data_IF_886481019707
#
_entry.id   IF_886481019707
#
_cell.length_a   1.000
_cell.length_b   1.000
_cell.length_c   1.000
_cell.angle_alpha   90.00
_cell.angle_beta   90.00
_cell.angle_gamma   90.00
#
_symmetry.space_group_name_H-M   'P 1'
#
loop_
_entity.id
_entity.type
_entity.pdbx_description
1 polymer ?
#
# COMPACT_ATOMS: atom_id res chain seq x y z
N UNK A 1 -4.35 15.63 5.66
CA UNK A 1 -2.87 16.29 5.64
C UNK A 1 -2.87 16.02 4.17
N UNK A 2 -1.75 16.99 2.96
CA UNK A 2 -2.22 16.70 1.52
C UNK A 2 -0.17 16.16 1.35
N UNK A 3 -0.06 15.07 1.70
CA UNK A 3 1.33 14.37 1.35
C UNK A 3 2.11 14.86 0.61
N UNK A 4 1.71 15.13 -0.88
CA UNK A 4 2.30 16.15 -2.01
C UNK A 4 2.93 17.85 -1.21
N UNK A 5 2.16 18.06 -0.53
CA UNK A 5 2.58 19.54 0.04
C UNK A 5 3.37 19.25 1.06
N UNK A 6 3.10 18.46 2.17
CA UNK A 6 4.48 18.25 3.66
C UNK A 6 5.64 17.64 2.34
N UNK A 7 5.59 16.95 1.66
CA UNK A 7 7.00 16.09 0.84
C UNK A 7 7.77 17.85 0.59
N UNK A 8 6.60 18.51 -0.61
CA UNK A 8 7.37 19.40 -1.38
C UNK A 8 7.78 20.73 -0.64
N UNK A 9 6.93 20.84 0.38
CA UNK A 9 7.59 22.06 1.75
C UNK A 9 9.06 21.49 2.38
N UNK A 10 9.38 20.44 2.37
CA UNK A 10 10.89 19.79 2.55
C UNK A 10 11.80 19.45 1.83
N UNK A 11 11.21 20.41 0.27
CA UNK A 11 12.09 19.74 -0.72
C UNK A 11 12.54 18.32 -1.29
N UNK A 12 11.58 17.55 -1.19
CA UNK A 12 11.44 16.12 -1.50
C UNK A 12 10.27 16.41 -2.96
N UNK A 13 10.81 15.66 -4.30
CA UNK A 13 10.29 15.67 -5.25
C UNK A 13 9.34 14.51 -5.18
N UNK A 14 7.81 14.62 -5.11
CA UNK A 14 7.34 13.58 -5.43
C UNK A 14 6.26 13.37 -6.86
N UNK A 15 5.71 12.04 -7.16
CA UNK A 15 5.21 11.75 -7.83
C UNK A 15 3.57 10.64 -7.46
N UNK A 16 2.74 11.05 -7.70
CA UNK A 16 1.41 10.48 -6.89
C UNK A 16 0.68 10.03 -8.47
N UNK A 17 0.79 8.78 -8.08
CA UNK A 17 -0.27 7.95 -9.14
C UNK A 17 -1.51 8.21 -8.68
N UNK A 18 -2.70 8.12 -10.09
CA UNK A 18 -3.88 8.33 -9.91
C UNK A 18 -4.58 6.80 -10.86
N UNK A 19 -4.01 5.57 -10.58
CA UNK A 19 -3.68 4.28 -11.01
C UNK A 19 -5.06 3.55 -9.95
N UNK A 20 -5.27 4.26 -9.18
CA UNK A 20 -6.14 3.82 -7.67
C UNK A 20 -7.88 3.86 -8.16
N UNK A 21 -7.85 5.07 -9.16
CA UNK A 21 -9.50 5.42 -9.84
C UNK A 21 -9.58 4.45 -10.86
N UNK A 22 -8.81 3.14 -10.84
CA UNK A 22 -8.84 2.71 -12.79
C UNK A 22 -9.56 1.31 -12.14
N UNK A 23 -10.47 0.78 -12.77
CA UNK A 23 -11.24 -0.32 -12.60
C UNK A 23 -11.37 -1.46 -13.66
N UNK A 24 -10.05 -1.06 -14.85
CA UNK A 24 -9.99 -2.09 -16.13
C UNK A 24 -8.13 -1.96 -15.71
N UNK A 25 -7.66 -3.42 -15.87
CA UNK A 25 -6.31 -3.74 -16.46
C UNK A 25 -5.73 -2.61 -17.82
N UNK A 26 -5.00 -2.34 -17.61
CA UNK A 26 -4.44 -1.27 -18.45
C UNK A 26 -2.41 -1.44 -18.16
N UNK A 27 -1.87 -2.05 -19.28
CA UNK A 27 -0.69 -0.99 -18.77
C UNK A 27 -0.28 -0.30 -17.92
N UNK A 28 0.71 -0.45 -16.87
CA UNK A 28 0.87 1.02 -16.56
C UNK A 28 1.74 2.29 -17.61
N UNK A 29 1.04 3.17 -17.30
CA UNK A 29 1.23 4.34 -17.75
C UNK A 29 2.73 5.22 -17.74
N UNK A 30 3.16 5.42 -18.90
CA UNK A 30 4.62 6.04 -19.02
C UNK A 30 5.00 6.88 -17.60
N UNK A 31 4.34 7.40 -17.36
CA UNK A 31 4.56 8.90 -16.54
C UNK A 31 5.10 7.95 -15.06
N UNK A 32 4.15 6.75 -14.81
CA UNK A 32 4.60 5.98 -13.78
C UNK A 32 5.86 5.51 -13.66
N UNK A 33 6.27 5.14 -15.25
CA UNK A 33 7.22 4.06 -15.48
C UNK A 33 8.65 4.53 -14.78
N UNK A 34 8.79 6.17 -15.84
CA UNK A 34 9.53 7.03 -15.62
C UNK A 34 10.04 7.17 -14.25
N UNK A 35 8.86 7.82 -12.90
CA UNK A 35 8.64 7.99 -11.88
C UNK A 35 9.40 6.82 -10.81
N UNK A 36 8.72 5.82 -11.08
CA UNK A 36 9.62 4.20 -10.58
C UNK A 36 11.13 4.02 -10.83
N UNK A 37 11.13 4.85 -12.14
CA UNK A 37 12.65 4.89 -12.48
C UNK A 37 13.78 5.19 -12.12
N UNK A 38 13.05 6.79 -11.82
CA UNK A 38 13.98 8.16 -11.23
C UNK A 38 13.57 8.72 -9.66
N UNK A 39 13.12 7.22 -8.65
CA UNK A 39 12.44 7.26 -7.38
C UNK A 39 13.36 6.60 -6.54
N UNK A 40 13.91 7.30 -5.65
CA UNK A 40 14.70 6.31 -4.68
C UNK A 40 14.03 5.52 -3.75
N UNK A 41 12.77 6.15 -3.86
CA UNK A 41 11.52 5.90 -2.20
C UNK A 41 10.23 5.54 -3.37
N UNK A 42 9.53 4.13 -2.84
CA UNK A 42 8.04 4.28 -3.47
C UNK A 42 7.34 4.04 -1.70
N UNK A 43 6.64 4.72 -1.59
CA UNK A 43 5.16 4.73 -0.76
C UNK A 43 3.99 4.19 -1.47
N UNK A 44 3.81 3.04 -0.41
CA UNK A 44 2.82 2.08 -1.54
C UNK A 44 1.84 2.37 0.09
N UNK A 45 0.66 3.44 0.11
CA UNK A 45 -0.38 3.57 0.22
C UNK A 45 -1.50 2.54 0.50
N UNK A 46 -2.42 2.03 1.12
CA UNK A 46 -3.23 0.96 1.06
C UNK A 46 -4.22 1.30 1.81
N UNK A 47 -5.80 1.24 1.04
CA UNK A 47 -6.69 1.60 1.88
C UNK A 47 -7.91 0.71 0.98
N UNK A 48 -8.88 0.34 1.82
CA UNK A 48 -10.21 -0.51 1.45
C UNK A 48 -10.43 -0.07 0.00
N UNK A 49 -10.45 1.12 -0.76
CA UNK A 49 -10.62 1.57 -1.89
C UNK A 49 -9.66 1.20 -3.07
N UNK A 50 -8.86 0.87 -2.38
CA UNK A 50 -7.70 0.24 -3.53
C UNK A 50 -7.96 -1.08 -3.86
N UNK A 51 -8.31 -1.80 -3.00
CA UNK A 51 -8.51 -3.17 -2.94
C UNK A 51 -9.37 -3.48 -4.37
N UNK A 52 -10.15 -2.91 -4.83
CA UNK A 52 -10.93 -2.41 -6.15
C UNK A 52 -10.30 -2.15 -7.12
N UNK A 53 -9.09 -1.73 -7.12
CA UNK A 53 -8.46 -0.52 -8.35
C UNK A 53 -7.52 -1.78 -8.98
N UNK A 54 -8.38 -1.95 -9.99
CA UNK A 54 -7.34 -2.98 -11.35
C UNK A 54 -6.09 -1.91 -11.60
N UNK A 55 -5.74 -0.86 -11.51
CA UNK A 55 -4.67 0.26 -11.95
C UNK A 55 -3.67 -0.06 -11.08
N UNK A 56 -4.05 0.24 -9.38
CA UNK A 56 -2.94 0.29 -8.10
C UNK A 56 -2.47 -1.48 -8.14
N UNK A 57 -3.38 -2.61 -8.52
CA UNK A 57 -2.97 -3.67 -8.80
C UNK A 57 -1.68 -3.83 -9.59
N UNK A 58 -1.57 -3.67 -10.96
CA UNK A 58 -0.77 -3.49 -11.68
C UNK A 58 0.44 -2.76 -11.41
N UNK A 59 0.06 -1.60 -10.92
CA UNK A 59 1.49 -1.14 -10.06
C UNK A 59 1.92 -1.77 -9.02
N UNK A 60 1.22 -2.50 -7.98
CA UNK A 60 1.84 -2.99 -6.59
C UNK A 60 2.74 -4.40 -7.60
N UNK A 61 2.11 -5.23 -8.63
CA UNK A 61 3.35 -6.66 -9.66
C UNK A 61 4.75 -5.94 -10.04
N UNK A 62 4.76 -4.56 -10.08
CA UNK A 62 5.76 -4.02 -10.60
C UNK A 62 6.68 -3.50 -9.37
N UNK A 63 6.24 -2.85 -8.36
CA UNK A 63 6.73 -2.03 -7.68
C UNK A 63 8.00 -2.45 -6.98
N UNK A 64 7.52 -4.35 -6.61
CA UNK A 64 8.85 -4.81 -5.82
C UNK A 64 9.68 -5.35 -6.69
N UNK A 65 9.28 -5.94 -8.40
CA UNK A 65 10.33 -5.64 -9.33
C UNK A 65 11.52 -4.76 -9.27
N UNK A 66 11.04 -3.55 -8.75
CA UNK A 66 11.91 -2.25 -9.11
C UNK A 66 12.97 -2.06 -7.56
N UNK A 67 12.05 -2.92 -6.27
CA UNK A 67 12.43 -3.07 -4.96
C UNK A 67 13.90 -3.73 -5.17
N UNK A 68 13.27 -5.11 -6.31
CA UNK A 68 14.96 -6.30 -6.36
C UNK A 68 15.85 -6.23 -7.51
N UNK A 69 15.32 -5.11 -8.25
CA UNK A 69 16.49 -5.19 -9.67
C UNK A 69 16.78 -3.52 -9.77
N UNK A 70 16.52 -2.97 -8.57
CA UNK A 70 16.97 -1.42 -8.22
C UNK A 70 17.72 -0.94 -7.02
N UNK A 71 17.60 0.38 -6.41
CA UNK A 71 17.94 0.24 -5.26
C UNK A 71 16.51 1.21 -4.97
N UNK A 72 15.28 1.09 -5.69
CA UNK A 72 14.55 1.36 -4.54
C UNK A 72 13.80 0.98 -3.45
N UNK A 73 13.35 1.35 -2.45
CA UNK A 73 13.40 1.51 -0.76
C UNK A 73 11.67 1.81 -0.97
N UNK A 74 10.97 0.32 -1.17
CA UNK A 74 9.93 0.08 -0.75
C UNK A 74 8.92 0.41 0.58
N UNK A 75 8.36 1.17 1.12
CA UNK A 75 7.83 2.13 2.22
C UNK A 75 6.12 1.46 2.42
N UNK A 76 5.87 0.40 2.72
CA UNK A 76 4.16 0.31 3.00
C UNK A 76 3.75 1.32 4.00
N UNK A 77 2.27 1.77 3.70
CA UNK A 77 1.47 2.33 5.19
C UNK A 77 0.16 2.19 4.47
N UNK A 78 0.05 1.24 5.51
CA UNK A 78 -1.37 0.34 5.59
C UNK A 78 -2.47 1.23 6.57
N UNK A 79 -3.51 1.88 5.89
CA UNK A 79 -4.35 3.14 6.30
C UNK A 79 -5.55 1.95 7.26
N UNK A 80 -5.53 0.71 6.87
CA UNK A 80 -6.84 -0.06 7.36
C UNK A 80 -5.72 -1.28 8.18
N UNK A 81 -6.35 -2.18 9.05
CA UNK A 81 -6.18 -3.56 9.56
C UNK A 81 -5.30 -4.25 8.37
N UNK A 82 -6.13 -4.67 7.52
CA UNK A 82 -6.28 -5.64 6.55
C UNK A 82 -6.37 -4.69 4.84
N UNK A 83 -5.84 -3.86 4.84
CA UNK A 83 -5.10 -3.37 3.47
C UNK A 83 -5.79 -3.51 2.20
N UNK A 84 -5.72 -4.96 1.95
CA UNK A 84 -5.57 -5.85 1.37
C UNK A 84 -6.21 -6.89 1.18
N UNK A 85 -7.84 -7.06 1.41
CA UNK A 85 -8.30 -8.45 1.52
C UNK A 85 -7.85 -9.58 0.04
N UNK A 86 -7.50 -10.23 0.43
CA UNK A 86 -6.82 -11.32 -1.04
C UNK A 86 -7.74 -12.10 -1.32
N UNK A 87 -9.11 -12.35 -0.72
CA UNK A 87 -10.04 -13.33 -0.90
C UNK A 87 -10.90 -12.39 -2.14
N UNK A 88 -11.06 -11.16 -1.16
CA UNK A 88 -11.92 -9.76 -1.91
C UNK A 88 -11.48 -9.77 -3.37
N UNK A 89 -9.54 -9.40 -3.39
CA UNK A 89 -9.23 -9.19 -4.59
C UNK A 89 -9.18 -10.26 -5.90
N UNK A 90 -9.29 -11.62 -5.01
CA UNK A 90 -9.39 -12.53 -5.75
C UNK A 90 -10.65 -13.28 -6.45
N UNK A 91 -11.63 -12.65 -6.15
CA UNK A 91 -13.46 -12.49 -6.53
C UNK A 91 -13.20 -11.23 -7.54
N UNK A 92 -12.54 -10.01 -6.96
CA UNK A 92 -12.95 -8.95 -8.31
C UNK A 92 -11.80 -9.67 -9.93
N UNK A 93 -10.61 -10.30 -9.63
CA UNK A 93 -9.93 -10.23 -10.04
C UNK A 93 -9.37 -11.90 -10.73
N UNK A 94 -9.87 -12.40 -10.60
CA UNK A 94 -9.35 -14.20 -10.81
C UNK A 94 -8.53 -14.72 -11.64
N UNK A 95 -8.41 -14.25 -12.71
CA UNK A 95 -7.82 -14.40 -13.53
C UNK A 95 -6.37 -14.22 -13.60
N UNK A 96 -5.80 -13.69 -12.23
CA UNK A 96 -4.21 -13.34 -11.93
C UNK A 96 -4.02 -13.63 -10.42
N UNK A 97 -5.31 -14.40 -10.06
CA UNK A 97 -5.00 -14.73 -8.74
C UNK A 97 -3.67 -15.00 -7.35
N UNK A 98 -3.13 -16.29 -8.30
CA UNK A 98 -1.97 -16.53 -7.69
C UNK A 98 -0.65 -15.38 -7.32
N UNK A 99 -0.81 -14.20 -8.58
CA UNK A 99 -0.17 -13.29 -8.92
C UNK A 99 -0.51 -12.65 -7.72
N UNK A 100 -1.62 -12.10 -7.71
CA UNK A 100 -2.01 -11.31 -6.49
C UNK A 100 -1.67 -11.42 -5.08
N UNK A 101 -1.66 -12.89 -4.56
CA UNK A 101 -1.49 -13.57 -3.39
C UNK A 101 0.10 -13.43 -3.16
N UNK A 102 0.76 -13.65 -4.83
CA UNK A 102 2.02 -13.85 -4.14
C UNK A 102 2.53 -12.07 -4.05
N UNK A 103 2.26 -11.12 -4.78
CA UNK A 103 2.57 -10.00 -4.85
C UNK A 103 2.24 -9.23 -2.97
N UNK A 104 0.69 -9.33 -2.77
CA UNK A 104 0.21 -8.95 -1.70
C UNK A 104 1.00 -9.60 0.15
N UNK A 105 1.65 -10.87 -0.50
CA UNK A 105 2.18 -11.25 0.44
C UNK A 105 3.69 -10.81 0.67
N UNK A 106 4.19 -10.32 -0.84
CA UNK A 106 5.32 -9.51 -0.16
C UNK A 106 5.09 -8.79 0.30
N UNK A 107 4.55 -7.72 -0.27
CA UNK A 107 4.17 -6.00 0.27
C UNK A 107 3.96 -6.44 2.43
N UNK A 108 3.27 -7.23 2.36
CA UNK A 108 3.07 -7.61 3.74
C UNK A 108 4.22 -8.04 4.71
N UNK A 109 5.07 -8.76 4.52
CA UNK A 109 6.86 -9.23 4.30
C UNK A 109 7.45 -7.98 4.73
N UNK A 110 6.90 -6.73 3.50
CA UNK A 110 7.92 -5.76 3.55
C UNK A 110 7.21 -4.72 5.07
N UNK A 111 6.15 -4.99 5.07
CA UNK A 111 5.06 -4.11 6.29
C UNK A 111 5.38 -4.59 7.33
N UNK A 112 5.80 -6.23 7.69
CA UNK A 112 5.98 -6.52 8.65
C UNK A 112 7.18 -5.97 8.90
N UNK A 113 8.39 -5.70 8.02
CA UNK A 113 9.66 -4.84 8.74
C UNK A 113 9.80 -3.71 9.50
N UNK A 114 8.87 -3.04 8.73
CA UNK A 114 8.28 -1.49 9.39
C UNK A 114 8.01 -1.34 10.74
N UNK A 115 8.13 -0.95 11.96
CA UNK A 115 7.49 -0.70 13.42
C UNK A 115 6.57 -0.09 12.99
N UNK A 116 5.99 0.43 12.04
CA UNK A 116 4.79 1.36 11.19
C UNK A 116 3.58 0.22 11.65
N UNK A 117 3.64 -0.63 11.38
CA UNK A 117 2.56 -1.93 11.52
C UNK A 117 2.25 -2.27 12.85
N UNK A 118 3.17 -2.10 13.90
CA UNK A 118 2.35 -2.68 15.19
C UNK A 118 1.53 -1.95 16.29
N UNK A 119 1.30 -0.13 15.47
CA UNK A 119 0.86 0.98 16.52
C UNK A 119 -0.70 1.22 16.12
N UNK A 120 -1.43 0.62 15.19
CA UNK A 120 -2.32 0.88 14.47
C UNK A 120 -3.92 0.50 15.55
N UNK A 121 -2.91 -0.78 16.44
CA UNK A 121 -4.05 -1.54 17.16
C UNK A 121 -3.96 -0.97 18.28
N UNK A 122 -3.13 0.23 18.70
CA UNK A 122 -3.01 1.32 19.86
C UNK A 122 -3.98 2.56 19.95
N UNK A 123 -4.56 2.62 18.40
CA UNK A 123 -5.20 4.39 18.39
C UNK A 123 -6.27 4.07 18.33
N UNK A 124 -7.22 3.08 18.08
CA UNK A 124 -8.80 2.12 18.03
C UNK A 124 -9.11 1.68 19.53
N UNK A 125 -8.86 2.21 20.54
CA UNK A 125 -9.99 1.34 21.39
C UNK A 125 -9.62 0.50 22.88
N UNK A 126 -8.28 1.00 23.55
CA UNK A 126 -8.36 0.32 24.89
C UNK A 126 -9.30 1.12 25.65
N UNK A 127 -10.59 0.52 25.20
CA UNK A 127 -11.16 0.23 26.76
C UNK A 127 -10.88 -0.48 27.75
N UNK A 128 -10.12 -0.46 28.55
CA UNK A 128 -9.67 -0.67 30.00
C UNK A 128 -11.24 -0.67 30.62
N UNK A 129 -11.53 -2.33 30.99
CA UNK A 129 -13.00 -1.95 32.09
C UNK A 129 -12.39 -2.27 33.41
N UNK A 130 -13.69 -1.09 33.78
CA UNK A 130 -13.43 -0.17 34.99
C UNK A 130 -13.59 -0.98 35.85
N UNK A 131 -12.68 -1.43 36.62
CA UNK A 131 -12.58 -1.99 38.12
C UNK A 131 -13.50 -1.46 38.92
N UNK A 132 -14.84 -1.64 38.47
CA UNK A 132 -15.79 -0.96 40.04
C UNK A 132 -16.39 -1.94 40.89
N UNK A 133 -15.68 -2.16 41.66
CA UNK A 133 -16.18 -2.44 43.11
C UNK A 133 -17.45 -3.68 43.19
N UNK A 134 -16.87 -4.11 44.17
CA UNK A 134 -18.34 -4.70 44.91
C UNK A 134 -17.84 -6.20 46.57
N UNK A 135 -17.87 -5.42 47.35
CA UNK A 135 -18.42 -6.43 48.61
C UNK A 135 -17.21 -6.41 49.41
#
# INVERSE_FOLDING_TARGET
MDFGYDLSRNGIKSFKSESWKEKSFKPIDRQTLEALTESKVAVVMTSDEEASSAGFLEELLVIPEFQEKRSLTVIPILLTKHPLDIEEVSQLFPERDRMWRTVIAKLENIAAQYSLSRNLAVIHGTHAPDQAGGG
#
